data_IF_196094542457
#
_entry.id   IF_196094542457
#
_cell.length_a   1.000
_cell.length_b   1.000
_cell.length_c   1.000
_cell.angle_alpha   90.00
_cell.angle_beta   90.00
_cell.angle_gamma   90.00
#
_symmetry.space_group_name_H-M   'P 1'
#
loop_
_entity.id
_entity.type
_entity.pdbx_description
1 polymer ?
#
# COMPACT_ATOMS: atom_id res chain seq x y z
N UNK A 1 -5.39 15.19 -30.32
CA UNK A 1 -3.69 15.87 -30.43
C UNK A 1 -3.64 16.33 -29.05
N UNK A 2 -2.42 15.41 -28.74
CA UNK A 2 -1.99 15.54 -27.30
C UNK A 2 -1.26 16.69 -26.97
N UNK A 3 -2.21 17.31 -25.59
CA UNK A 3 -1.62 18.87 -24.98
C UNK A 3 0.07 18.39 -24.09
N UNK A 4 0.88 18.81 -24.30
CA UNK A 4 2.41 18.95 -23.34
C UNK A 4 2.05 19.28 -22.05
N UNK A 5 0.97 20.62 -22.46
CA UNK A 5 0.75 21.32 -20.90
C UNK A 5 0.12 20.06 -19.62
N UNK A 6 -1.07 19.70 -20.21
CA UNK A 6 -1.62 19.02 -19.81
C UNK A 6 -0.89 17.59 -19.43
N UNK A 7 -0.43 16.70 -19.84
CA UNK A 7 0.05 15.83 -19.65
C UNK A 7 1.13 15.97 -18.87
N UNK A 8 2.13 16.79 -18.79
CA UNK A 8 2.79 17.06 -17.64
C UNK A 8 2.44 18.10 -16.63
N UNK A 9 1.29 18.59 -16.44
CA UNK A 9 0.74 19.22 -15.68
C UNK A 9 0.09 17.01 -14.83
N UNK A 10 -0.60 16.41 -15.69
CA UNK A 10 -0.98 14.92 -14.79
C UNK A 10 0.20 14.35 -14.23
N UNK A 11 1.23 14.44 -15.05
CA UNK A 11 2.61 13.21 -14.59
C UNK A 11 3.17 14.31 -12.84
N UNK A 12 3.19 15.59 -13.04
CA UNK A 12 3.56 15.96 -11.79
C UNK A 12 2.30 16.64 -10.61
N UNK A 13 1.03 16.01 -10.98
CA UNK A 13 0.28 15.80 -10.34
C UNK A 13 0.17 14.18 -9.25
N UNK A 14 0.51 12.94 -10.17
CA UNK A 14 0.77 11.98 -9.98
C UNK A 14 1.71 11.06 -9.07
N UNK A 15 3.49 12.11 -9.63
CA UNK A 15 4.35 12.64 -8.38
C UNK A 15 4.46 13.24 -6.97
N UNK A 16 3.12 14.24 -6.77
CA UNK A 16 2.79 14.79 -5.92
C UNK A 16 2.11 13.76 -4.93
N UNK A 17 1.15 13.17 -5.62
CA UNK A 17 0.66 11.68 -4.87
C UNK A 17 1.45 10.68 -4.14
N UNK A 18 2.31 10.76 -5.33
CA UNK A 18 2.97 9.02 -5.26
C UNK A 18 4.10 9.31 -3.55
N UNK A 19 4.53 11.05 -3.48
CA UNK A 19 5.20 11.51 -2.84
C UNK A 19 4.45 11.21 -1.47
N UNK A 20 3.05 12.07 -1.41
CA UNK A 20 2.43 11.76 -0.43
C UNK A 20 1.86 10.36 0.33
N UNK A 21 1.82 9.47 -0.81
CA UNK A 21 1.72 8.03 -0.71
C UNK A 21 2.93 7.46 0.63
N UNK A 22 4.20 8.28 -0.05
CA UNK A 22 5.27 7.16 0.65
C UNK A 22 5.53 7.92 2.46
N UNK A 23 5.12 9.12 2.49
CA UNK A 23 5.19 10.06 3.64
C UNK A 23 4.20 8.92 4.67
N UNK A 24 3.23 8.18 4.26
CA UNK A 24 1.55 8.05 4.76
C UNK A 24 2.12 6.23 4.94
N UNK A 25 3.22 5.91 3.90
CA UNK A 25 3.58 4.51 4.58
C UNK A 25 4.87 4.40 5.61
N UNK A 26 5.27 5.72 5.54
CA UNK A 26 6.70 5.89 6.43
C UNK A 26 5.70 6.05 7.86
N UNK A 27 4.83 6.76 7.99
CA UNK A 27 3.67 6.98 9.24
C UNK A 27 3.35 5.63 9.31
N UNK A 28 2.87 5.08 8.79
CA UNK A 28 2.55 3.27 8.93
C UNK A 28 3.62 2.65 9.68
N UNK A 29 5.21 2.77 9.16
CA UNK A 29 5.91 2.11 9.69
C UNK A 29 6.44 2.66 10.96
N UNK A 30 6.48 4.13 11.09
CA UNK A 30 6.15 4.12 12.38
C UNK A 30 5.53 4.14 13.51
N UNK A 31 4.36 3.54 13.00
CA UNK A 31 3.02 3.63 13.76
C UNK A 31 3.05 1.95 14.52
N UNK A 32 3.84 1.06 13.55
CA UNK A 32 4.16 -0.44 13.51
C UNK A 32 5.23 -0.37 14.58
N UNK A 33 6.13 0.00 14.43
CA UNK A 33 7.39 0.08 15.12
C UNK A 33 7.31 0.52 16.61
N UNK A 34 6.30 1.27 16.71
CA UNK A 34 6.31 1.77 18.17
C UNK A 34 4.95 1.53 18.93
N UNK A 35 4.13 0.37 18.29
CA UNK A 35 2.84 -0.88 18.58
C UNK A 35 1.55 0.29 18.97
N UNK A 36 1.92 1.38 18.44
CA UNK A 36 0.89 2.59 18.32
C UNK A 36 -0.59 1.79 17.60
N UNK A 37 -1.33 0.96 17.81
CA UNK A 37 -2.67 0.39 17.23
C UNK A 37 -3.74 1.42 16.72
N UNK A 38 -3.76 2.65 17.57
CA UNK A 38 -4.44 3.48 17.01
C UNK A 38 -4.18 4.43 16.24
N UNK A 39 -3.07 4.89 15.79
CA UNK A 39 -2.39 5.29 15.28
C UNK A 39 -2.47 4.72 13.67
N UNK A 40 -2.16 3.47 13.47
CA UNK A 40 -2.11 2.72 12.52
C UNK A 40 -3.50 2.74 11.87
N UNK A 41 -4.36 1.85 12.61
CA UNK A 41 -6.03 2.22 12.01
C UNK A 41 -6.33 3.33 11.29
N UNK A 42 -5.82 4.66 12.40
CA UNK A 42 -6.33 5.59 11.54
C UNK A 42 -5.62 6.30 10.28
N UNK A 43 -4.29 5.75 10.00
CA UNK A 43 -3.38 6.04 9.32
C UNK A 43 -4.36 4.59 7.84
N UNK A 44 -4.55 3.54 8.29
CA UNK A 44 -5.10 3.02 7.46
C UNK A 44 -6.36 3.36 6.51
N UNK A 45 -7.22 3.96 7.64
CA UNK A 45 -8.35 5.04 6.52
C UNK A 45 -7.79 5.88 5.76
N UNK A 46 -7.22 6.46 5.86
CA UNK A 46 -6.18 7.65 5.52
C UNK A 46 -5.91 6.86 3.75
N UNK A 47 -5.13 5.73 3.91
CA UNK A 47 -4.45 5.16 3.06
C UNK A 47 -5.78 4.29 1.85
N UNK A 48 -7.01 3.98 2.45
CA UNK A 48 -8.06 3.48 1.78
C UNK A 48 -8.36 5.15 0.98
N UNK A 49 -8.55 6.02 1.50
CA UNK A 49 -8.37 7.33 0.99
C UNK A 49 -8.05 7.89 -0.45
N UNK A 50 -6.44 7.24 -0.08
CA UNK A 50 -5.39 7.77 -1.39
C UNK A 50 -5.11 6.99 -2.04
N UNK A 51 -5.49 5.53 -1.46
CA UNK A 51 -5.32 4.55 -3.22
C UNK A 51 -6.81 5.00 -4.00
N UNK A 52 -7.92 5.54 -3.84
CA UNK A 52 -9.13 5.71 -4.33
C UNK A 52 -8.65 7.11 -5.23
N UNK A 53 -7.72 8.23 -4.57
CA UNK A 53 -7.58 9.14 -5.42
C UNK A 53 -6.37 8.78 -6.78
N UNK A 54 -5.49 7.55 -6.30
CA UNK A 54 -4.23 7.40 -7.34
C UNK A 54 -5.17 6.45 -8.54
N UNK A 55 -6.35 5.61 -8.17
CA UNK A 55 -6.95 5.31 -8.88
C UNK A 55 -7.42 6.03 -10.03
N UNK A 56 -8.60 7.43 -9.17
CA UNK A 56 -9.08 8.69 -10.14
C UNK A 56 -7.75 9.02 -10.81
N UNK A 57 -6.31 9.57 -10.48
CA UNK A 57 -5.33 10.03 -11.22
C UNK A 57 -5.38 8.95 -12.37
N UNK A 58 -4.83 7.71 -12.06
CA UNK A 58 -4.44 6.66 -12.86
C UNK A 58 -5.30 6.86 -14.48
N UNK A 59 -7.06 6.73 -13.88
CA UNK A 59 -7.72 6.77 -14.92
C UNK A 59 -7.92 8.15 -16.11
N UNK A 60 -7.57 9.90 -15.14
CA UNK A 60 -7.35 10.39 -15.95
C UNK A 60 -6.01 10.24 -16.72
N UNK A 61 -5.03 9.59 -16.16
CA UNK A 61 -3.94 9.81 -16.88
C UNK A 61 -3.75 8.69 -18.10
N UNK A 62 -4.48 7.39 -17.69
CA UNK A 62 -4.99 6.63 -18.84
C UNK A 62 -5.77 7.79 -20.43
N UNK A 63 -6.78 8.02 -19.65
CA UNK A 63 -7.14 8.69 -20.86
C UNK A 63 -6.72 9.98 -21.78
N UNK A 64 -5.92 10.87 -21.22
CA UNK A 64 -4.99 11.76 -21.55
C UNK A 64 -3.70 11.18 -22.72
N UNK A 65 -3.35 9.72 -22.39
CA UNK A 65 -2.18 9.11 -22.42
C UNK A 65 -3.05 8.09 -23.83
N UNK A 66 -4.00 8.53 -24.29
CA UNK A 66 -4.96 7.61 -25.48
C UNK A 66 -4.25 7.89 -26.98
N UNK A 67 -3.58 6.78 -27.80
CA UNK A 67 -3.31 7.66 -29.39
C UNK A 67 -4.76 7.37 -30.13
N UNK A 68 -4.60 8.18 -30.84
CA UNK A 68 -5.83 8.27 -31.46
C UNK A 68 -6.59 6.75 -32.47
N UNK A 69 -6.32 5.40 -32.06
CA UNK A 69 -6.85 4.51 -31.98
C UNK A 69 -6.97 4.46 -30.87
N UNK A 70 -6.96 4.86 -29.49
CA UNK A 70 -7.16 4.57 -28.23
C UNK A 70 -6.54 3.52 -27.75
N UNK A 71 -4.85 3.38 -28.11
CA UNK A 71 -4.50 2.44 -27.21
C UNK A 71 -3.65 3.68 -26.29
N UNK A 72 -3.58 2.75 -25.00
CA UNK A 72 -2.56 3.84 -24.12
C UNK A 72 -0.94 3.71 -24.18
N UNK A 73 -0.50 4.83 -24.21
CA UNK A 73 0.66 5.18 -24.64
C UNK A 73 0.97 5.49 -23.13
N UNK A 74 2.77 4.54 -23.13
CA UNK A 74 3.63 4.63 -22.22
C UNK A 74 4.45 5.84 -22.36
N UNK A 75 4.93 5.73 -21.44
CA UNK A 75 5.74 7.59 -20.76
C UNK A 75 7.03 7.50 -22.13
N UNK A 76 7.60 5.95 -22.54
CA UNK A 76 8.63 6.06 -23.61
C UNK A 76 7.82 5.93 -24.89
N UNK A 77 6.66 5.46 -25.16
CA UNK A 77 6.34 6.07 -26.64
C UNK A 77 5.92 7.58 -26.51
N UNK A 78 5.46 7.88 -25.59
CA UNK A 78 5.18 9.58 -25.79
C UNK A 78 6.39 10.06 -25.97
N UNK A 79 7.54 9.69 -25.37
CA UNK A 79 8.74 10.40 -26.17
C UNK A 79 8.94 10.40 -27.56
N UNK A 80 8.32 9.39 -28.62
CA UNK A 80 8.92 9.04 -29.83
C UNK A 80 7.37 9.99 -30.25
N UNK A 81 6.02 10.17 -29.94
CA UNK A 81 5.03 10.60 -30.28
C UNK A 81 4.86 12.46 -30.42
N UNK A 82 5.71 13.12 -29.26
CA UNK A 82 5.81 13.98 -29.06
C UNK A 82 7.11 14.33 -29.38
N UNK A 83 7.46 15.63 -30.20
CA UNK A 83 8.53 16.53 -30.70
C UNK A 83 9.58 16.92 -28.89
N UNK A 84 10.76 16.46 -29.22
CA UNK A 84 11.34 16.14 -27.66
C UNK A 84 11.67 18.27 -26.84
N UNK A 85 11.13 18.85 -28.07
CA UNK A 85 11.44 20.46 -27.69
C UNK A 85 10.08 21.02 -26.65
N UNK A 86 8.77 19.73 -26.82
CA UNK A 86 7.73 20.17 -25.97
C UNK A 86 7.28 19.93 -25.10
N UNK A 87 8.30 18.78 -24.39
CA UNK A 87 7.78 18.61 -23.01
C UNK A 87 9.15 18.60 -21.91
N UNK A 88 9.69 20.30 -21.67
CA UNK A 88 10.81 20.46 -21.29
C UNK A 88 10.56 19.63 -19.72
N UNK A 89 11.87 18.90 -19.03
CA UNK A 89 11.95 18.19 -18.09
C UNK A 89 11.04 16.86 -17.69
N UNK A 90 10.77 16.35 -18.85
CA UNK A 90 9.57 15.10 -18.59
C UNK A 90 11.03 13.90 -18.29
N UNK A 91 12.14 13.76 -18.84
CA UNK A 91 12.83 13.04 -18.49
C UNK A 91 13.41 13.51 -16.78
N UNK A 92 13.44 14.19 -16.25
CA UNK A 92 13.67 14.33 -14.60
C UNK A 92 12.64 14.36 -14.30
N UNK A 93 11.26 14.33 -14.64
CA UNK A 93 9.92 13.83 -13.81
C UNK A 93 9.72 12.27 -14.31
N UNK A 94 10.14 11.73 -14.90
CA UNK A 94 10.07 10.24 -15.07
C UNK A 94 11.33 9.90 -13.91
N UNK A 95 12.16 10.19 -13.92
CA UNK A 95 12.93 9.58 -13.11
C UNK A 95 12.71 10.03 -11.75
N UNK A 96 12.04 11.15 -11.23
CA UNK A 96 11.30 11.17 -10.18
C UNK A 96 9.93 10.41 -9.73
N UNK A 97 9.57 9.88 -10.71
CA UNK A 97 8.25 9.24 -10.71
C UNK A 97 8.57 7.90 -10.21
N UNK A 98 9.92 7.25 -11.39
CA UNK A 98 10.35 5.74 -10.92
C UNK A 98 10.86 5.61 -9.56
N UNK A 99 11.27 6.65 -9.13
CA UNK A 99 11.77 6.78 -7.38
C UNK A 99 11.01 6.43 -6.59
N UNK A 100 9.90 7.57 -7.26
CA UNK A 100 9.11 7.39 -5.76
C UNK A 100 8.37 5.93 -5.38
N UNK A 101 7.66 5.93 -6.80
CA UNK A 101 7.44 4.19 -6.86
C UNK A 101 8.01 3.37 -6.66
N UNK A 102 9.42 3.18 -6.63
CA UNK A 102 10.09 2.09 -6.07
C UNK A 102 10.12 2.15 -4.23
N UNK A 103 10.24 3.75 -3.67
CA UNK A 103 10.05 4.01 -2.56
C UNK A 103 8.55 3.49 -1.72
N UNK A 104 7.97 3.40 -2.88
CA UNK A 104 6.16 3.09 -2.28
C UNK A 104 6.28 1.57 -2.25
N UNK A 105 6.36 0.93 -3.36
CA UNK A 105 6.94 -0.45 -3.50
C UNK A 105 7.82 -0.91 -1.97
N UNK A 106 8.85 -0.42 -1.43
CA UNK A 106 9.63 -0.93 -1.12
C UNK A 106 9.24 -0.79 0.93
N UNK A 107 8.77 0.48 0.93
CA UNK A 107 7.63 0.90 2.24
C UNK A 107 6.43 -0.13 2.01
N UNK A 108 5.99 -0.57 1.42
CA UNK A 108 4.97 -1.79 1.06
C UNK A 108 5.22 -3.26 1.67
N UNK A 109 6.24 -2.96 1.21
CA UNK A 109 6.92 -4.34 1.37
C UNK A 109 7.42 -4.42 2.86
N UNK A 110 8.21 -3.71 3.24
CA UNK A 110 8.40 -3.55 4.96
C UNK A 110 7.50 -3.79 5.96
N UNK A 111 5.91 -2.65 5.43
CA UNK A 111 4.76 -2.87 6.53
C UNK A 111 4.25 -4.24 6.26
N UNK A 112 3.87 -4.69 4.95
CA UNK A 112 3.76 -6.31 5.30
C UNK A 112 4.58 -7.16 6.02
N UNK A 113 5.64 -6.83 6.09
CA UNK A 113 6.61 -7.82 6.78
C UNK A 113 6.23 -7.54 8.28
N UNK A 114 6.25 -6.09 8.83
CA UNK A 114 5.97 -5.86 9.67
C UNK A 114 4.74 -6.32 10.33
N UNK A 115 3.51 -6.15 9.85
CA UNK A 115 2.12 -7.02 10.09
C UNK A 115 2.52 -8.20 10.28
N UNK A 116 3.17 -8.93 9.31
CA UNK A 116 2.84 -10.27 9.44
C UNK A 116 3.76 -11.04 10.71
N UNK A 117 4.80 -10.19 11.44
CA UNK A 117 5.60 -10.89 12.40
C UNK A 117 4.80 -10.33 13.54
N UNK A 118 3.72 -8.80 13.71
CA UNK A 118 2.87 -8.86 14.83
C UNK A 118 1.58 -10.18 14.58
N UNK A 119 0.57 -10.46 13.42
CA UNK A 119 0.74 -11.81 13.67
C UNK A 119 0.81 -13.01 14.25
N UNK A 120 2.19 -13.25 13.93
CA UNK A 120 2.61 -14.52 14.01
C UNK A 120 2.78 -14.62 15.65
N UNK A 121 3.62 -13.39 16.23
CA UNK A 121 3.62 -13.27 17.44
C UNK A 121 2.51 -13.35 18.27
N UNK A 122 1.32 -12.52 17.79
CA UNK A 122 -0.24 -12.72 18.51
C UNK A 122 -0.36 -14.46 18.71
N UNK A 123 -0.52 -14.92 17.17
CA UNK A 123 -0.63 -16.25 17.15
C UNK A 123 -0.01 -16.99 18.15
N UNK A 124 1.62 -16.79 18.00
CA UNK A 124 2.30 -17.81 19.25
C UNK A 124 2.05 -17.66 20.28
N UNK A 125 1.22 -16.23 21.17
CA UNK A 125 1.05 -16.07 22.26
C UNK A 125 0.06 -16.40 22.74
N UNK A 126 -1.37 -16.78 21.83
CA UNK A 126 -2.47 -16.92 21.99
C UNK A 126 -2.18 -18.46 21.91
N UNK A 127 -1.51 -19.34 21.68
CA UNK A 127 -1.29 -21.21 21.46
C UNK A 127 -0.65 -20.71 23.04
N UNK A 128 0.15 -20.09 23.53
CA UNK A 128 0.71 -20.13 25.12
C UNK A 128 -0.40 -19.96 25.83
N UNK A 129 -1.30 -19.12 25.67
CA UNK A 129 -2.79 -19.12 26.60
C UNK A 129 -3.26 -20.23 26.67
N UNK A 130 -3.94 -20.91 25.45
CA UNK A 130 -4.87 -21.71 25.26
C UNK A 130 -4.05 -23.08 25.89
N UNK A 131 -2.40 -23.06 26.15
CA UNK A 131 -1.62 -24.54 26.37
C UNK A 131 -2.14 -24.13 28.01
N UNK A 132 -1.65 -23.29 28.55
CA UNK A 132 -1.10 -22.73 29.97
C UNK A 132 -3.07 -22.92 30.30
N UNK A 133 -3.89 -22.67 30.12
CA UNK A 133 -5.48 -23.18 30.11
C UNK A 133 -5.36 -24.62 30.64
N UNK A 134 -5.24 -25.34 29.52
CA UNK A 134 -5.21 -26.74 29.22
C UNK A 134 -4.45 -27.98 30.55
N UNK A 135 -3.13 -26.85 31.05
CA UNK A 135 -2.40 -27.17 32.08
C UNK A 135 -3.59 -26.82 33.72
N UNK A 136 -3.79 -25.94 33.53
CA UNK A 136 -4.41 -25.38 34.67
C UNK A 136 -5.90 -26.30 34.86
N UNK A 137 -6.74 -26.86 33.68
CA UNK A 137 -7.70 -27.95 34.09
C UNK A 137 -7.33 -28.69 34.03
N UNK A 138 -5.74 -29.54 33.82
CA UNK A 138 -5.75 -30.49 34.51
C UNK A 138 -5.02 -30.87 35.88
N UNK A 139 -5.16 -29.63 36.27
CA UNK A 139 -4.40 -29.77 37.83
C UNK A 139 -5.52 -29.29 39.22
N UNK A 140 -6.41 -29.44 38.59
CA UNK A 140 -8.01 -28.81 39.41
C UNK A 140 -9.47 -30.22 38.79
N UNK A 141 -8.57 -30.90 38.54
CA UNK A 141 -9.88 -32.60 38.57
C UNK A 141 -11.33 -32.16 38.12
N UNK A 142 -11.31 -32.18 36.83
CA UNK A 142 -12.89 -31.88 36.69
C UNK A 142 -13.47 -31.29 35.47
N UNK A 143 -13.85 -32.42 34.67
CA UNK A 143 -14.82 -32.83 32.86
C UNK A 143 -14.89 -31.55 32.90
N UNK A 144 -14.74 -30.86 31.42
CA UNK A 144 -15.36 -30.46 31.06
C UNK A 144 -14.15 -30.01 29.65
N UNK A 145 -14.62 -31.27 28.36
CA UNK A 145 -13.60 -30.77 27.09
C UNK A 145 -14.15 -29.96 26.83
N UNK A 146 -13.52 -28.52 26.58
CA UNK A 146 -13.76 -27.22 25.65
C UNK A 146 -12.98 -27.80 24.07
N UNK A 147 -13.92 -28.00 23.51
CA UNK A 147 -12.85 -28.54 22.00
C UNK A 147 -12.37 -27.18 21.91
N UNK A 148 -10.94 -27.08 21.89
CA UNK A 148 -10.46 -25.48 20.88
C UNK A 148 -10.31 -25.32 19.47
N UNK A 149 -11.14 -26.52 19.01
CA UNK A 149 -11.59 -26.65 17.43
C UNK A 149 -12.12 -25.01 17.15
N UNK A 150 -13.43 -24.39 17.88
CA UNK A 150 -14.12 -23.73 17.31
C UNK A 150 -13.73 -21.98 17.11
N UNK A 151 -12.65 -21.85 17.56
CA UNK A 151 -11.95 -20.30 17.43
C UNK A 151 -11.22 -19.58 15.91
N UNK A 152 -10.68 -21.12 15.32
CA UNK A 152 -10.05 -20.73 14.08
C UNK A 152 -11.06 -21.00 13.06
N UNK A 153 -12.68 -21.14 12.58
CA UNK A 153 -13.02 -21.53 11.76
C UNK A 153 -13.53 -20.09 11.13
N UNK A 154 -13.49 -19.31 11.98
CA UNK A 154 -14.24 -17.87 11.84
C UNK A 154 -13.21 -16.88 11.17
N UNK A 155 -12.42 -17.04 10.66
CA UNK A 155 -11.41 -16.07 10.36
C UNK A 155 -10.59 -16.87 8.96
N UNK A 156 -11.72 -17.19 8.11
CA UNK A 156 -11.60 -17.73 6.50
C UNK A 156 -12.51 -16.86 6.06
#
# INVERSE_FOLDING_TARGET
MLDPRKILQTLRNELALQTRHCRLLEAQEQALLSCDRARFISLQDEHGLMLLELEAQDAERRNLLKDDAGAALTISTLREAVPLGSLPGLTSLEDSLRRALGQVQELTRRNQTLIQNELDYLAFTLDLFVEAGRYSDNCYGGAGRVSGRFLLDRVA
#
